data_IF_031852914935
#
_entry.id   IF_031852914935
#
_cell.length_a   1.000
_cell.length_b   1.000
_cell.length_c   1.000
_cell.angle_alpha   90.00
_cell.angle_beta   90.00
_cell.angle_gamma   90.00
#
_symmetry.space_group_name_H-M   'P 1'
#
loop_
_entity.id
_entity.type
_entity.pdbx_description
1 polymer ?
#
# COMPACT_ATOMS: atom_id res chain seq x y z
N UNK A 1 -36.67 -32.24 -78.94
CA UNK A 1 -37.57 -32.45 -78.26
C UNK A 1 -36.75 -32.78 -77.23
N UNK A 2 -36.60 -32.43 -75.60
CA UNK A 2 -38.71 -32.16 -75.37
C UNK A 2 -38.55 -33.29 -73.92
N UNK A 3 -37.69 -33.22 -72.49
CA UNK A 3 -38.38 -33.14 -71.51
C UNK A 3 -38.51 -32.45 -70.68
N UNK A 4 -39.68 -31.65 -70.45
CA UNK A 4 -40.07 -30.74 -69.14
C UNK A 4 -39.67 -31.60 -67.71
N UNK A 5 -39.04 -31.26 -66.49
CA UNK A 5 -39.54 -31.72 -65.50
C UNK A 5 -40.48 -30.67 -64.33
N UNK A 6 -41.45 -30.72 -64.41
CA UNK A 6 -42.38 -29.66 -63.71
C UNK A 6 -41.71 -30.04 -62.06
N UNK A 7 -41.54 -29.37 -60.98
CA UNK A 7 -41.66 -29.84 -59.88
C UNK A 7 -42.00 -28.14 -58.88
N UNK A 8 -42.52 -27.20 -58.81
CA UNK A 8 -42.99 -26.21 -58.15
C UNK A 8 -43.73 -26.46 -56.67
N UNK A 9 -42.97 -26.65 -55.84
CA UNK A 9 -43.75 -26.14 -54.59
C UNK A 9 -42.94 -25.28 -53.30
N UNK A 10 -42.58 -24.45 -53.48
CA UNK A 10 -43.33 -23.42 -52.46
C UNK A 10 -42.93 -24.15 -50.73
N UNK A 11 -41.71 -23.09 -50.60
CA UNK A 11 -42.08 -23.02 -49.11
C UNK A 11 -40.54 -21.81 -48.98
N UNK A 12 -41.07 -20.96 -48.78
CA UNK A 12 -40.07 -19.96 -47.88
C UNK A 12 -39.89 -20.01 -46.61
N UNK A 13 -38.80 -21.14 -46.43
CA UNK A 13 -38.15 -21.05 -45.29
C UNK A 13 -37.85 -19.77 -44.48
N UNK A 14 -38.58 -18.75 -44.22
CA UNK A 14 -37.86 -17.44 -43.23
C UNK A 14 -36.97 -18.25 -42.27
N UNK A 15 -35.51 -18.13 -42.27
CA UNK A 15 -34.88 -17.96 -41.77
C UNK A 15 -35.26 -17.28 -40.22
N UNK A 16 -35.24 -17.66 -39.22
CA UNK A 16 -35.53 -16.82 -37.70
C UNK A 16 -34.44 -15.87 -37.65
N UNK A 17 -35.07 -14.74 -36.97
CA UNK A 17 -33.62 -13.95 -36.95
C UNK A 17 -32.79 -14.56 -35.68
N UNK A 18 -31.92 -14.97 -35.96
CA UNK A 18 -31.05 -15.46 -34.33
C UNK A 18 -31.01 -13.88 -33.54
N UNK A 19 -31.80 -14.37 -32.67
CA UNK A 19 -31.59 -13.38 -31.47
C UNK A 19 -30.24 -13.54 -31.32
N UNK A 20 -30.08 -12.24 -31.10
CA UNK A 20 -28.25 -12.03 -30.51
C UNK A 20 -28.86 -11.70 -28.74
N UNK A 21 -28.22 -13.24 -28.29
CA UNK A 21 -27.96 -13.02 -27.03
C UNK A 21 -27.20 -11.80 -26.35
N UNK A 22 -28.26 -11.08 -25.38
CA UNK A 22 -27.61 -9.91 -24.55
C UNK A 22 -26.49 -10.69 -24.38
N UNK A 23 -25.29 -9.62 -24.70
CA UNK A 23 -24.03 -9.63 -23.87
C UNK A 23 -23.86 -9.60 -22.61
N UNK A 24 -23.85 -10.98 -21.95
CA UNK A 24 -23.63 -11.13 -20.47
C UNK A 24 -21.83 -10.68 -20.29
N UNK A 25 -22.16 -9.17 -19.97
CA UNK A 25 -20.77 -8.40 -19.38
C UNK A 25 -20.33 -9.50 -18.30
N UNK A 26 -18.98 -10.25 -18.92
CA UNK A 26 -18.76 -11.13 -17.50
C UNK A 26 -18.68 -9.95 -16.22
N UNK A 27 -18.96 -10.50 -15.10
CA UNK A 27 -19.10 -10.18 -14.15
C UNK A 27 -17.78 -10.01 -13.29
N UNK A 28 -16.85 -9.80 -14.31
CA UNK A 28 -15.21 -9.40 -14.27
C UNK A 28 -15.03 -7.80 -13.87
N UNK A 29 -15.98 -7.51 -14.68
CA UNK A 29 -15.57 -5.72 -14.98
C UNK A 29 -15.98 -4.83 -13.96
N UNK A 30 -16.61 -5.29 -12.86
CA UNK A 30 -17.04 -4.37 -12.02
C UNK A 30 -16.07 -4.25 -10.80
N UNK A 31 -15.40 -5.36 -10.72
CA UNK A 31 -14.23 -5.31 -9.59
C UNK A 31 -13.14 -4.05 -9.51
N UNK A 32 -13.24 -3.16 -9.15
CA UNK A 32 -12.61 -2.18 -8.77
C UNK A 32 -10.98 -2.61 -8.65
N UNK A 33 -9.55 -2.19 -8.74
CA UNK A 33 -8.68 -2.67 -8.52
C UNK A 33 -8.63 -2.97 -6.75
N UNK A 34 -8.02 -3.74 -6.68
CA UNK A 34 -7.65 -4.30 -4.66
C UNK A 34 -7.23 -3.12 -4.32
N UNK A 35 -7.60 -1.88 -3.76
CA UNK A 35 -7.01 -0.87 -2.67
C UNK A 35 -6.14 -1.24 -2.01
N UNK A 36 -4.79 -1.09 -1.80
CA UNK A 36 -4.08 -1.25 -0.57
C UNK A 36 -4.06 -0.52 0.47
N UNK A 37 -4.63 -1.25 1.74
CA UNK A 37 -5.12 -0.22 2.94
C UNK A 37 -3.73 -0.49 3.58
N UNK A 38 -3.53 0.25 4.54
CA UNK A 38 -2.07 0.53 5.37
C UNK A 38 -2.33 0.31 6.51
N UNK A 39 -1.76 -0.21 7.27
CA UNK A 39 -1.88 -0.80 9.05
C UNK A 39 -1.11 -0.38 9.57
N UNK A 40 -0.85 0.05 10.87
CA UNK A 40 0.32 0.29 11.93
C UNK A 40 0.32 -0.59 12.84
N UNK A 41 0.98 -1.77 12.88
CA UNK A 41 1.16 -2.17 14.09
C UNK A 41 2.63 -2.16 14.78
N UNK A 42 1.90 -2.26 16.59
CA UNK A 42 3.25 -2.17 17.55
C UNK A 42 3.78 -3.28 17.54
N UNK A 43 5.52 -3.48 17.16
CA UNK A 43 6.20 -4.24 16.61
C UNK A 43 6.55 -5.33 17.97
N UNK A 44 6.55 -6.83 17.30
CA UNK A 44 7.13 -7.67 18.72
C UNK A 44 7.97 -7.35 19.13
N UNK A 45 9.09 -6.67 18.67
CA UNK A 45 10.77 -6.07 19.10
C UNK A 45 10.17 -5.28 20.49
N UNK A 46 9.05 -4.74 20.38
CA UNK A 46 8.87 -3.81 21.77
C UNK A 46 8.07 -4.18 22.85
N UNK A 47 7.35 -5.78 22.61
CA UNK A 47 7.34 -6.38 23.82
C UNK A 47 8.59 -6.78 24.38
N UNK A 48 7.94 -6.88 25.94
CA UNK A 48 8.89 -7.26 27.03
C UNK A 48 9.51 -8.25 26.71
N UNK A 49 10.46 -8.41 25.96
CA UNK A 49 11.11 -10.41 25.99
C UNK A 49 11.52 -10.49 26.96
N UNK A 50 10.74 -10.96 28.30
CA UNK A 50 11.76 -11.33 29.77
C UNK A 50 12.74 -11.94 29.43
N UNK A 51 13.87 -11.44 29.86
CA UNK A 51 14.13 -11.77 31.03
C UNK A 51 15.39 -10.89 31.89
N UNK A 52 14.72 -10.75 32.94
CA UNK A 52 14.72 -9.25 33.97
C UNK A 52 16.57 -9.81 34.20
N UNK A 53 17.33 -10.56 33.94
CA UNK A 53 18.52 -11.30 33.98
C UNK A 53 19.80 -10.87 32.83
N UNK A 54 18.95 -10.63 32.18
CA UNK A 54 20.11 -10.14 30.67
C UNK A 54 20.18 -8.78 30.45
N UNK A 55 20.53 -7.58 31.38
CA UNK A 55 20.77 -6.33 31.92
C UNK A 55 22.45 -5.34 31.35
N UNK A 56 22.83 -6.88 31.09
CA UNK A 56 24.93 -7.02 30.48
C UNK A 56 24.90 -7.30 29.26
N UNK A 57 24.29 -7.90 28.00
CA UNK A 57 24.36 -8.18 26.89
C UNK A 57 23.98 -6.79 26.15
N UNK A 58 25.07 -6.49 25.37
CA UNK A 58 25.22 -5.64 23.89
C UNK A 58 23.97 -5.71 22.89
N UNK A 59 22.68 -5.35 23.28
CA UNK A 59 21.91 -5.28 22.63
C UNK A 59 21.35 -3.91 22.04
N UNK A 60 22.11 -3.57 21.02
CA UNK A 60 21.95 -1.77 20.64
C UNK A 60 20.70 -1.62 20.95
N UNK A 61 20.42 -0.46 21.61
CA UNK A 61 19.26 0.47 21.86
C UNK A 61 18.17 0.30 20.81
N UNK A 62 17.33 -0.96 21.17
CA UNK A 62 16.12 -0.37 20.85
C UNK A 62 15.24 0.53 20.55
N UNK A 63 15.51 1.05 19.08
CA UNK A 63 14.81 2.20 19.04
C UNK A 63 13.00 2.57 19.79
N UNK A 64 12.90 3.61 20.17
CA UNK A 64 11.53 4.04 20.65
C UNK A 64 10.32 3.57 19.54
N UNK A 65 9.09 3.00 20.21
CA UNK A 65 8.37 3.32 19.49
C UNK A 65 7.72 4.61 19.09
N UNK A 66 7.17 4.71 17.83
CA UNK A 66 6.17 5.98 18.38
C UNK A 66 4.81 6.36 18.38
N UNK A 67 5.10 7.43 18.80
CA UNK A 67 3.61 7.92 19.73
C UNK A 67 2.15 7.73 18.63
N UNK A 68 2.50 8.18 17.33
CA UNK A 68 1.30 7.95 16.62
C UNK A 68 1.92 7.16 15.51
N UNK A 69 2.34 5.98 15.38
CA UNK A 69 2.57 5.45 14.24
C UNK A 69 1.54 5.02 12.89
N UNK A 70 0.31 5.56 13.35
CA UNK A 70 -0.79 5.24 12.10
C UNK A 70 -0.75 6.52 11.03
N UNK A 71 -0.55 7.48 11.91
CA UNK A 71 -0.65 8.88 11.65
C UNK A 71 0.59 9.56 10.76
N UNK A 72 2.05 8.67 10.80
CA UNK A 72 3.31 9.13 10.56
C UNK A 72 3.09 8.09 8.86
N UNK A 73 2.86 6.75 9.63
CA UNK A 73 2.11 5.72 8.23
C UNK A 73 1.37 6.57 7.12
N UNK A 74 -0.17 7.07 7.09
CA UNK A 74 -0.72 7.47 6.34
C UNK A 74 -0.05 8.42 5.50
N UNK A 75 0.77 9.60 6.11
CA UNK A 75 1.27 10.81 5.79
C UNK A 75 2.93 10.28 5.27
N UNK A 76 2.97 8.72 5.48
CA UNK A 76 4.58 8.34 4.94
C UNK A 76 4.99 8.28 3.13
N UNK A 77 5.93 8.84 3.12
CA UNK A 77 6.57 8.76 1.70
C UNK A 77 7.40 7.73 1.42
N UNK A 78 7.61 6.94 0.18
CA UNK A 78 8.22 5.97 0.16
C UNK A 78 9.94 6.48 -0.54
N UNK A 79 11.16 5.76 0.08
CA UNK A 79 12.43 6.22 0.39
C UNK A 79 12.86 6.05 -1.08
N UNK A 80 12.63 4.44 -2.04
CA UNK A 80 13.21 4.81 -2.96
C UNK A 80 12.14 3.70 -3.65
N UNK A 81 12.36 4.06 -4.96
CA UNK A 81 11.18 3.54 -5.96
C UNK A 81 11.68 1.75 -5.95
N UNK A 82 12.87 1.42 -6.00
CA UNK A 82 12.99 0.03 -5.87
C UNK A 82 12.40 -0.80 -4.46
N UNK A 83 12.39 0.07 -3.36
CA UNK A 83 11.48 -0.72 -2.38
C UNK A 83 10.31 -0.24 -1.24
N UNK A 84 9.77 -1.15 -2.05
CA UNK A 84 8.35 -0.89 -1.59
C UNK A 84 7.84 -1.61 -0.09
N UNK A 85 8.89 -1.89 0.47
CA UNK A 85 8.65 -2.33 1.52
C UNK A 85 9.13 -1.30 3.11
N UNK A 86 9.57 -0.53 2.64
CA UNK A 86 10.18 0.75 3.91
C UNK A 86 9.74 2.30 3.30
N UNK A 87 9.11 2.45 4.12
CA UNK A 87 8.71 3.81 3.99
C UNK A 87 9.35 4.94 5.27
N UNK A 88 8.92 6.12 5.39
CA UNK A 88 9.63 7.39 6.27
C UNK A 88 8.43 8.13 6.39
N UNK A 89 8.22 8.53 7.49
CA UNK A 89 7.19 9.31 8.00
C UNK A 89 7.60 10.47 9.19
N UNK A 90 6.22 11.25 9.53
CA UNK A 90 6.64 12.29 10.37
C UNK A 90 5.62 12.32 11.04
N UNK A 91 5.40 12.05 12.07
CA UNK A 91 4.19 12.85 13.19
C UNK A 91 4.26 14.08 13.44
N UNK A 92 3.10 15.23 13.31
CA UNK A 92 3.24 16.00 12.95
C UNK A 92 2.92 16.67 14.59
N UNK A 93 2.26 15.92 14.85
CA UNK A 93 2.14 16.35 16.50
C UNK A 93 3.18 16.44 17.63
N UNK A 94 4.06 15.19 17.42
CA UNK A 94 5.22 15.05 18.69
C UNK A 94 6.22 15.77 17.58
N UNK A 95 6.49 15.63 16.11
CA UNK A 95 8.06 16.26 16.18
C UNK A 95 8.47 15.38 15.38
N UNK A 96 8.31 13.83 15.97
CA UNK A 96 8.86 12.52 15.63
C UNK A 96 8.83 11.87 14.33
N UNK A 97 10.18 11.44 13.76
CA UNK A 97 10.35 10.56 12.62
C UNK A 97 10.39 9.27 12.56
N UNK A 98 9.55 9.01 11.91
CA UNK A 98 9.56 7.45 11.97
C UNK A 98 9.89 6.65 10.53
N UNK A 99 10.65 5.48 10.44
CA UNK A 99 11.09 4.47 9.83
C UNK A 99 10.01 3.15 10.01
N UNK A 100 9.45 3.27 8.52
CA UNK A 100 8.35 2.18 8.76
C UNK A 100 8.49 0.99 7.59
N UNK A 101 8.75 -0.06 8.51
CA UNK A 101 9.02 -1.13 7.47
C UNK A 101 7.55 -2.55 7.64
N UNK A 102 7.41 -2.44 6.13
CA UNK A 102 6.30 -3.93 5.88
C UNK A 102 6.73 -5.58 6.57
N UNK A 103 5.90 -5.33 7.52
CA UNK A 103 6.26 -6.72 8.37
C UNK A 103 5.36 -7.65 7.40
N UNK A 104 4.00 -7.43 6.73
CA UNK A 104 3.33 -8.71 6.08
C UNK A 104 2.39 -8.10 5.09
N UNK A 105 2.05 -8.63 4.31
CA UNK A 105 1.38 -8.19 2.88
C UNK A 105 0.25 -9.01 2.90
N UNK A 106 -1.15 -8.81 3.03
CA UNK A 106 -2.38 -9.88 3.27
C UNK A 106 -2.73 -9.71 1.59
N UNK A 107 -3.42 -10.91 1.06
CA UNK A 107 -4.19 -10.85 -0.08
C UNK A 107 -4.95 -11.14 0.10
N UNK A 108 -6.18 -10.28 -0.65
CA UNK A 108 -7.54 -10.80 -0.52
C UNK A 108 -7.69 -12.13 -0.68
N UNK A 109 -8.89 -12.69 0.42
CA UNK A 109 -9.30 -13.97 0.35
C UNK A 109 -10.61 -14.01 -0.80
N UNK A 110 -11.15 -12.72 -1.28
CA UNK A 110 -12.06 -13.10 -2.05
C UNK A 110 -11.35 -12.08 -2.77
N UNK A 111 -12.38 -12.03 -4.63
CA UNK A 111 -12.40 -10.60 -5.79
C UNK A 111 -13.24 -9.70 -5.21
N UNK A 112 -12.14 -8.56 -5.22
CA UNK A 112 -12.38 -7.09 -4.82
C UNK A 112 -12.13 -6.68 -3.64
N UNK A 113 -11.62 -7.44 -2.47
CA UNK A 113 -11.22 -7.13 -1.15
C UNK A 113 -10.15 -6.33 -1.44
N UNK A 114 -9.72 -5.76 -0.31
CA UNK A 114 -8.03 -5.00 -0.46
C UNK A 114 -7.10 -5.69 0.32
N UNK A 115 -6.00 -5.34 -0.39
CA UNK A 115 -4.51 -5.54 -0.28
C UNK A 115 -4.81 -5.25 1.30
N UNK A 116 -4.04 -5.93 2.47
CA UNK A 116 -3.60 -5.09 3.51
C UNK A 116 -2.00 -5.50 3.27
N UNK A 117 -1.62 -4.59 4.04
CA UNK A 117 -0.42 -4.23 3.88
C UNK A 117 0.18 -3.39 5.62
N UNK A 118 0.89 -4.28 6.67
CA UNK A 118 0.95 -4.28 8.01
C UNK A 118 2.75 -3.31 7.76
N UNK A 119 2.61 -2.81 8.53
CA UNK A 119 3.79 -1.87 9.18
C UNK A 119 4.26 -1.55 10.72
N UNK A 120 5.65 -2.27 10.31
CA UNK A 120 5.93 -1.75 11.97
C UNK A 120 6.84 -0.46 11.63
N UNK A 121 6.70 0.27 12.96
CA UNK A 121 8.23 1.94 13.08
C UNK A 121 8.77 1.52 14.37
N UNK A 122 9.89 2.73 14.45
CA UNK A 122 10.48 2.63 14.58
C UNK A 122 11.27 4.64 15.02
N UNK A 123 10.73 5.66 15.86
CA UNK A 123 11.52 6.72 16.06
C UNK A 123 13.32 6.81 15.80
N UNK A 124 13.28 7.34 14.94
CA UNK A 124 14.77 8.00 14.53
C UNK A 124 15.03 9.92 14.87
N UNK A 125 16.25 10.20 15.37
CA UNK A 125 16.71 11.41 15.34
C UNK A 125 17.23 12.14 13.67
N UNK A 126 16.90 13.17 14.08
CA UNK A 126 17.50 14.34 12.22
C UNK A 126 18.41 13.79 12.52
N UNK A 127 19.28 13.99 13.35
CA UNK A 127 20.93 14.59 13.53
C UNK A 127 21.34 12.93 13.68
N UNK A 128 21.07 11.99 13.88
CA UNK A 128 21.65 10.92 13.98
C UNK A 128 22.13 10.16 13.01
N UNK A 129 23.09 10.21 12.55
CA UNK A 129 24.18 9.73 11.13
C UNK A 129 24.84 8.95 11.73
N UNK A 130 24.76 7.58 13.09
CA UNK A 130 25.10 6.64 12.81
C UNK A 130 24.70 5.92 11.57
N UNK A 131 25.01 4.97 11.83
CA UNK A 131 24.65 3.80 10.87
C UNK A 131 23.14 3.24 10.74
N UNK A 132 22.88 2.68 12.08
CA UNK A 132 21.40 3.29 11.92
C UNK A 132 20.52 4.60 12.58
N UNK A 133 21.14 5.17 12.33
CA UNK A 133 20.11 6.84 11.93
C UNK A 133 19.81 7.16 10.80
N UNK A 134 19.54 8.02 10.08
CA UNK A 134 18.75 8.56 8.74
C UNK A 134 19.81 8.36 8.00
N UNK A 135 19.49 8.08 6.60
CA UNK A 135 20.52 8.08 5.61
C UNK A 135 20.03 9.25 5.00
N UNK A 136 20.84 9.72 3.85
CA UNK A 136 20.91 10.55 2.97
C UNK A 136 19.51 10.60 2.20
N UNK A 137 18.80 9.43 1.73
CA UNK A 137 18.07 8.99 1.07
C UNK A 137 16.73 9.11 1.73
N UNK A 138 16.91 9.26 2.92
CA UNK A 138 15.61 9.06 3.97
C UNK A 138 15.61 10.47 3.88
N UNK A 139 16.25 11.09 4.23
CA UNK A 139 16.32 13.02 4.31
C UNK A 139 16.28 13.00 3.00
N UNK A 140 16.21 12.95 2.37
CA UNK A 140 15.71 13.51 0.94
C UNK A 140 14.54 13.05 0.70
N UNK A 141 14.17 11.69 0.72
CA UNK A 141 12.64 11.41 0.94
C UNK A 141 11.52 12.47 1.56
N UNK A 142 12.09 12.45 3.03
CA UNK A 142 11.10 13.59 3.27
C UNK A 142 11.29 14.92 3.13
N UNK A 143 12.08 15.12 2.23
CA UNK A 143 12.31 16.91 2.20
C UNK A 143 11.79 17.19 0.62
N UNK A 144 11.18 15.76 -0.01
CA UNK A 144 11.00 15.70 -1.30
C UNK A 144 9.67 15.51 -1.31
N UNK A 145 9.02 14.86 -0.29
CA UNK A 145 7.97 14.94 0.33
C UNK A 145 6.93 15.92 0.62
N UNK A 146 7.86 16.81 1.63
CA UNK A 146 7.17 17.95 1.97
C UNK A 146 7.09 18.00 3.07
N UNK A 147 7.51 16.77 3.50
CA UNK A 147 6.87 16.35 5.44
C UNK A 147 8.03 17.37 6.62
N UNK A 148 9.05 17.86 5.73
CA UNK A 148 10.16 18.21 6.72
C UNK A 148 10.79 19.46 6.04
N UNK A 149 11.12 20.62 6.76
CA UNK A 149 12.08 21.50 6.01
C UNK A 149 13.55 20.98 5.77
N UNK A 150 14.38 22.39 5.17
CA UNK A 150 15.86 21.55 5.27
C UNK A 150 16.88 21.40 6.12
N UNK A 151 15.96 21.69 7.77
CA UNK A 151 16.83 21.08 9.12
C UNK A 151 16.00 20.67 9.14
N UNK A 152 15.08 19.37 8.89
CA UNK A 152 14.61 18.53 9.72
C UNK A 152 13.59 18.56 10.29
N UNK A 153 13.13 19.74 10.09
CA UNK A 153 11.62 20.30 11.56
C UNK A 153 10.63 19.76 10.52
N UNK A 154 9.34 19.50 11.11
CA UNK A 154 7.85 19.09 10.63
C UNK A 154 7.58 20.23 9.98
N UNK A 155 7.21 20.14 8.23
CA UNK A 155 6.31 21.18 7.61
C UNK A 155 4.86 21.64 8.49
N UNK A 156 4.03 22.19 7.94
CA UNK A 156 2.61 21.87 8.25
C UNK A 156 2.65 20.98 7.64
N UNK A 157 1.21 19.94 7.64
CA UNK A 157 0.28 19.37 6.66
C UNK A 157 -0.10 20.96 5.35
N UNK A 158 0.13 19.57 4.06
CA UNK A 158 -0.29 20.32 2.96
C UNK A 158 -2.12 21.01 3.59
N UNK A 159 -2.08 21.98 3.24
CA UNK A 159 -3.45 22.91 3.55
C UNK A 159 -4.42 21.98 2.45
N UNK A 160 -5.16 21.29 3.09
CA UNK A 160 -6.13 20.23 2.10
C UNK A 160 -6.59 21.63 0.72
N UNK A 161 -6.23 21.89 0.02
CA UNK A 161 -7.19 23.02 -0.84
C UNK A 161 -8.62 22.39 -1.38
N UNK A 162 -9.07 22.78 -0.64
CA UNK A 162 -10.61 22.52 -0.89
C UNK A 162 -11.39 22.71 -2.13
#
# INVERSE_FOLDING_TARGET
MGKRNRNRHLRDAAVPPQVESALVKPVAELAHPPRVRREYHVGDEQRPKHREKDRNLAMGSASRAPANGQAALDRSVQIKSTNERRRIGVDHDTGEIVILDRHRRIEPQNPGGDVVEIYHGHVRDWNDTSADGLNDDMRNALKRGGLVDKKGRPTPPPKDTE
#
